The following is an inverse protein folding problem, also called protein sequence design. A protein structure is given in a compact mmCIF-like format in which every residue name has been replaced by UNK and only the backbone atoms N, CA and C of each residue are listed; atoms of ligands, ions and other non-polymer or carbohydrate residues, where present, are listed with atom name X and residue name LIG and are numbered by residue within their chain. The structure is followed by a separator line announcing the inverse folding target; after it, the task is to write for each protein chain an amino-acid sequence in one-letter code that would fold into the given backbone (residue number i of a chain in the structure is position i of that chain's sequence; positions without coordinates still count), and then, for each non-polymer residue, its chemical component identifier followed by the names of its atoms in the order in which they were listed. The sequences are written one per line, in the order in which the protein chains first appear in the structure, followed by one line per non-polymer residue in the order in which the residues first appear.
data_IF_327502698179
#
_entry.id   IF_327502698179
#
_cell.length_a   1.000
_cell.length_b   1.000
_cell.length_c   1.000
_cell.angle_alpha   90.00
_cell.angle_beta   90.00
_cell.angle_gamma   90.00
#
_symmetry.space_group_name_H-M   'P 1'
#
loop_
_entity.id
_entity.type
_entity.pdbx_description
1 polymer ?
#
# COMPACT_ATOMS: atom_id res chain seq x y z
N UNK A 1 9.48 -60.16 -30.74
CA UNK A 1 9.01 -59.02 -31.35
C UNK A 1 8.56 -58.59 -29.70
N UNK A 2 8.92 -57.30 -29.62
CA UNK A 2 9.15 -56.13 -30.34
C UNK A 2 7.58 -55.29 -29.77
N UNK A 3 8.27 -54.31 -28.58
CA UNK A 3 7.48 -52.98 -28.22
C UNK A 3 7.37 -52.83 -26.78
N UNK A 4 7.96 -51.49 -26.76
CA UNK A 4 7.81 -50.12 -26.15
C UNK A 4 7.02 -49.81 -25.70
N UNK A 5 7.49 -49.10 -24.44
CA UNK A 5 7.50 -47.98 -23.84
C UNK A 5 6.17 -47.55 -23.44
N UNK A 6 5.96 -47.14 -22.35
CA UNK A 6 6.81 -46.06 -21.10
C UNK A 6 6.14 -46.25 -19.82
N UNK A 7 6.70 -45.72 -18.69
CA UNK A 7 6.38 -45.60 -17.70
C UNK A 7 5.23 -44.19 -17.73
N UNK A 8 4.34 -44.48 -17.63
CA UNK A 8 3.39 -42.74 -17.60
C UNK A 8 3.99 -42.37 -16.14
N UNK A 9 4.40 -41.12 -15.91
CA UNK A 9 4.98 -40.46 -14.47
C UNK A 9 3.66 -40.19 -14.08
N UNK A 10 4.27 -39.97 -12.64
CA UNK A 10 2.87 -39.70 -11.49
C UNK A 10 2.72 -37.86 -12.28
N UNK A 11 1.78 -37.73 -12.40
CA UNK A 11 1.31 -36.28 -12.51
C UNK A 11 0.73 -35.69 -11.22
N UNK A 12 2.37 -35.14 -10.70
CA UNK A 12 1.66 -34.89 -9.02
C UNK A 12 1.98 -33.24 -10.08
N UNK A 13 0.28 -33.15 -9.61
CA UNK A 13 -0.67 -31.85 -10.06
C UNK A 13 0.45 -30.77 -9.05
N UNK A 14 1.31 -30.05 -9.81
CA UNK A 14 1.91 -29.10 -8.34
C UNK A 14 0.84 -27.72 -8.55
N UNK A 15 0.14 -28.01 -7.38
CA UNK A 15 -0.93 -26.56 -7.10
C UNK A 15 -0.49 -25.60 -6.79
N UNK A 16 -0.12 -24.80 -7.36
CA UNK A 16 0.93 -23.16 -6.94
C UNK A 16 -0.17 -23.04 -5.60
N UNK A 17 0.88 -23.38 -5.10
CA UNK A 17 0.32 -22.16 -3.41
C UNK A 17 1.29 -21.00 -3.89
N UNK A 18 0.36 -19.74 -4.87
CA UNK A 18 0.87 -18.77 -4.97
C UNK A 18 0.74 -17.59 -3.73
N UNK A 19 1.33 -18.12 -2.57
CA UNK A 19 1.27 -16.84 -1.39
C UNK A 19 0.34 -15.50 -1.92
N UNK A 20 -0.74 -15.76 -1.07
CA UNK A 20 -1.61 -14.19 -1.74
C UNK A 20 -0.48 -12.96 -1.23
N UNK A 21 0.38 -12.27 -1.82
CA UNK A 21 0.93 -11.21 -1.53
C UNK A 21 -0.13 -10.29 -1.20
N UNK A 22 -0.13 -9.93 0.18
CA UNK A 22 -0.98 -9.24 1.34
C UNK A 22 0.16 -7.61 1.58
N UNK A 23 0.24 -7.49 0.09
CA UNK A 23 0.95 -6.07 -0.49
C UNK A 23 -0.38 -4.99 -1.21
N UNK A 24 -1.28 -5.48 -1.11
CA UNK A 24 -2.41 -4.59 -1.80
C UNK A 24 -3.22 -4.27 -0.72
N UNK A 25 -3.41 -4.79 0.50
CA UNK A 25 -4.44 -4.22 1.51
C UNK A 25 -4.31 -3.35 2.46
N UNK A 26 -3.07 -3.02 2.26
CA UNK A 26 -2.23 -1.19 3.39
C UNK A 26 -3.11 -0.35 2.68
N UNK A 27 -3.88 -0.13 2.77
CA UNK A 27 -4.54 1.80 1.86
C UNK A 27 -4.38 2.69 3.13
N UNK A 28 -3.55 2.23 3.88
CA UNK A 28 -2.86 3.49 4.85
C UNK A 28 -2.19 2.67 6.17
N UNK A 29 -0.88 3.31 6.59
CA UNK A 29 -0.06 3.06 7.78
C UNK A 29 -0.61 2.69 8.86
N UNK A 30 -1.93 4.03 9.18
CA UNK A 30 -2.42 3.87 10.51
C UNK A 30 -3.72 4.78 10.02
N UNK A 31 -4.75 4.66 11.29
CA UNK A 31 -6.26 5.03 10.97
C UNK A 31 -6.15 6.01 12.08
N UNK A 32 -6.67 7.22 12.03
CA UNK A 32 -6.88 8.16 13.21
C UNK A 32 -8.57 8.42 13.35
N UNK A 33 -8.74 8.41 14.53
CA UNK A 33 -10.74 9.16 14.97
C UNK A 33 -10.12 10.59 15.42
N UNK A 34 -11.08 11.06 14.69
CA UNK A 34 -11.53 12.58 15.32
C UNK A 34 -12.37 12.41 16.93
N UNK A 35 -11.70 13.55 17.73
CA UNK A 35 -12.11 13.74 18.97
C UNK A 35 -13.49 14.82 18.98
N UNK A 36 -13.52 15.29 17.84
CA UNK A 36 -14.33 16.63 17.57
C UNK A 36 -15.31 16.30 15.94
N UNK A 37 -16.18 16.49 15.80
CA UNK A 37 -16.44 16.51 14.46
C UNK A 37 -15.98 17.27 13.59
N UNK A 38 -14.97 17.11 12.23
CA UNK A 38 -14.61 18.25 11.16
C UNK A 38 -14.96 18.10 9.94
N UNK A 39 -15.39 18.77 9.34
CA UNK A 39 -15.71 18.42 7.42
C UNK A 39 -14.38 18.28 6.74
N UNK A 40 -14.58 17.50 5.65
CA UNK A 40 -13.89 17.65 4.70
C UNK A 40 -13.57 18.52 3.76
N UNK A 41 -12.82 19.28 3.43
CA UNK A 41 -12.56 20.54 3.03
C UNK A 41 -13.36 20.49 1.25
N UNK A 42 -12.78 19.33 0.96
CA UNK A 42 -13.08 18.84 -0.45
C UNK A 42 -14.65 17.97 -0.54
N UNK A 43 -15.28 17.22 0.33
CA UNK A 43 -16.75 17.00 -0.49
C UNK A 43 -17.61 17.64 0.52
N UNK A 44 -17.45 17.96 1.80
CA UNK A 44 -17.84 18.28 2.73
C UNK A 44 -18.19 17.74 4.20
N UNK A 45 -18.58 16.25 3.89
CA UNK A 45 -18.45 15.51 4.52
C UNK A 45 -18.26 15.69 5.71
N UNK A 46 -18.52 14.79 6.74
CA UNK A 46 -18.20 14.96 8.48
C UNK A 46 -17.01 13.61 8.21
N UNK A 47 -15.85 13.93 8.80
CA UNK A 47 -14.87 12.99 8.54
C UNK A 47 -14.82 12.72 10.36
N UNK A 48 -15.25 11.22 10.42
CA UNK A 48 -15.41 10.47 11.30
C UNK A 48 -13.40 10.02 11.54
N UNK A 49 -13.20 10.08 10.54
CA UNK A 49 -11.60 8.99 10.17
C UNK A 49 -10.71 9.52 9.40
N UNK A 50 -9.73 9.50 9.42
CA UNK A 50 -7.98 9.86 8.87
C UNK A 50 -7.08 9.08 8.35
N UNK A 51 -6.87 9.06 7.32
CA UNK A 51 -5.78 8.00 6.84
C UNK A 51 -4.44 8.34 7.12
N UNK A 52 -3.78 7.59 7.21
CA UNK A 52 -2.16 8.49 7.17
C UNK A 52 -1.35 7.50 6.40
N UNK A 53 -0.50 7.62 5.49
CA UNK A 53 -0.07 7.20 5.12
C UNK A 53 1.54 7.55 4.85
N UNK A 54 2.58 6.69 4.98
CA UNK A 54 4.27 6.78 4.96
C UNK A 54 4.18 7.04 3.24
N UNK A 55 5.14 8.42 2.98
CA UNK A 55 5.83 8.38 2.27
C UNK A 55 7.30 7.76 2.23
N UNK A 56 7.51 6.64 0.91
CA UNK A 56 8.58 6.13 0.77
C UNK A 56 9.09 6.87 -0.47
N UNK A 57 10.57 6.93 0.03
CA UNK A 57 11.65 7.57 -1.21
C UNK A 57 11.97 5.98 -1.86
N UNK A 58 11.27 6.34 -3.55
CA UNK A 58 11.86 5.79 -4.62
C UNK A 58 12.55 5.86 -5.49
N UNK A 59 13.06 7.03 -5.65
CA UNK A 59 13.64 7.18 -7.09
C UNK A 59 14.35 8.81 -6.45
N UNK A 60 15.74 8.91 -6.91
CA UNK A 60 16.40 9.90 -6.19
C UNK A 60 17.34 10.18 -7.23
N UNK A 61 18.01 11.07 -8.47
CA UNK A 61 19.00 11.37 -9.66
C UNK A 61 20.06 12.26 -9.12
N UNK A 62 20.25 11.90 -7.73
CA UNK A 62 21.61 12.16 -6.81
C UNK A 62 21.48 12.30 -5.21
N UNK A 63 23.05 12.60 -4.82
CA UNK A 63 23.04 12.32 -3.66
C UNK A 63 22.03 14.21 -2.76
N UNK A 64 20.63 13.83 -2.63
CA UNK A 64 20.20 14.85 -2.24
C UNK A 64 19.96 14.92 -0.66
N UNK A 65 19.92 16.09 -0.41
CA UNK A 65 19.36 16.36 1.22
C UNK A 65 18.10 16.40 1.22
N UNK A 66 17.01 16.59 0.19
CA UNK A 66 15.45 16.23 0.33
C UNK A 66 15.44 15.05 1.28
N UNK A 67 14.18 15.43 2.05
CA UNK A 67 13.83 14.58 2.89
C UNK A 67 13.68 13.10 2.83
N UNK A 68 13.98 12.31 3.52
CA UNK A 68 13.94 10.71 3.12
C UNK A 68 12.48 10.06 3.63
N UNK A 69 12.07 11.04 4.76
CA UNK A 69 10.82 10.60 4.89
C UNK A 69 9.26 11.57 5.17
N UNK A 70 8.29 11.16 5.18
CA UNK A 70 7.19 11.86 5.57
C UNK A 70 5.82 11.05 5.25
N UNK A 71 4.55 11.97 5.67
CA UNK A 71 3.81 11.39 5.82
C UNK A 71 2.46 12.49 4.82
N UNK A 72 1.74 11.25 4.31
CA UNK A 72 0.22 12.04 3.76
C UNK A 72 -1.51 11.10 4.52
N UNK A 73 -1.75 12.68 4.59
CA UNK A 73 -3.10 12.46 5.47
C UNK A 73 -4.36 12.62 4.74
N UNK A 74 -5.13 11.50 4.24
CA UNK A 74 -6.24 11.97 3.65
C UNK A 74 -7.71 11.05 3.90
N UNK A 75 -8.26 11.42 3.65
CA UNK A 75 -9.70 11.41 3.71
C UNK A 75 -9.94 9.69 3.25
N UNK A 76 -10.98 8.77 3.96
CA UNK A 76 -10.91 7.72 3.89
C UNK A 76 -11.89 7.40 2.34
N UNK A 77 -13.30 8.40 2.69
CA UNK A 77 -14.11 8.34 1.63
C UNK A 77 -13.88 8.87 0.29
N UNK A 78 -13.63 9.63 0.33
CA UNK A 78 -12.99 10.94 -0.96
C UNK A 78 -11.59 10.94 -1.50
N UNK A 79 -11.31 9.79 -1.19
CA UNK A 79 -9.44 9.66 -1.16
C UNK A 79 -8.44 10.63 -1.28
N UNK A 80 -9.13 11.86 -1.21
CA UNK A 80 -7.85 13.17 -0.97
C UNK A 80 -7.12 13.33 -0.58
N UNK A 81 -5.97 13.61 -0.50
CA UNK A 81 -4.88 14.39 0.40
C UNK A 81 -5.20 15.77 0.87
N UNK A 82 -5.77 15.63 2.09
CA UNK A 82 -5.93 16.64 2.95
C UNK A 82 -4.60 17.52 3.45
N UNK A 83 -3.66 16.52 3.02
CA UNK A 83 -2.18 17.04 4.28
C UNK A 83 -1.36 16.23 3.62
N UNK A 84 0.27 16.61 3.73
CA UNK A 84 1.58 16.20 3.10
C UNK A 84 2.88 17.19 3.96
N UNK A 85 3.08 16.25 4.60
CA UNK A 85 4.12 16.82 5.56
C UNK A 85 6.21 16.07 5.36
N UNK A 86 6.59 16.39 4.84
CA UNK A 86 8.13 15.86 4.92
C UNK A 86 8.80 16.51 6.29
N UNK A 87 9.70 14.97 6.32
CA UNK A 87 10.73 15.08 7.58
C UNK A 87 11.83 14.97 7.38
N UNK A 88 12.82 15.69 8.03
CA UNK A 88 14.15 15.08 7.72
C UNK A 88 14.70 16.16 6.85
N UNK A 89 14.78 17.45 7.19
CA UNK A 89 15.52 18.70 6.65
C UNK A 89 17.12 18.37 7.96
N UNK A 90 18.20 17.72 7.03
CA UNK A 90 19.66 17.85 7.86
C UNK A 90 19.76 19.46 8.35
#
# INVERSE_FOLDING_TARGET
MGADVCPCALEEGNVVEKEPSDDLARQSEAEYTLEYPARCPHCAVELEALRVARLLRTRVNFTSTLPRRGHVISYPECTTIIAAGLVGFA
#
